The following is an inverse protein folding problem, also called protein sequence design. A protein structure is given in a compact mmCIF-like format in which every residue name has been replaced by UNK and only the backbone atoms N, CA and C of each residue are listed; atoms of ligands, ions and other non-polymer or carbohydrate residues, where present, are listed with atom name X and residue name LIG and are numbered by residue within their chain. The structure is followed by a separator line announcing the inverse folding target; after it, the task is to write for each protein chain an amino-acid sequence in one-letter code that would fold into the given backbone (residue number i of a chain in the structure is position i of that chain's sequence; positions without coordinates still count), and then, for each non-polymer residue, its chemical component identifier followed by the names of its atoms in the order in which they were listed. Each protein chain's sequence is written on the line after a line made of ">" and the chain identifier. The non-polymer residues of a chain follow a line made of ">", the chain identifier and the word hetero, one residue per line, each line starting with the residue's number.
data_IF_841047217421
#
_entry.id   IF_841047217421
#
_cell.length_a   1.000
_cell.length_b   1.000
_cell.length_c   1.000
_cell.angle_alpha   90.00
_cell.angle_beta   90.00
_cell.angle_gamma   90.00
#
_symmetry.space_group_name_H-M   'P 1'
#
loop_
_entity.id
_entity.type
_entity.pdbx_description
1 polymer ?
#
# COMPACT_ATOMS: atom_id res chain seq x y z
N UNK A 1 -16.10 -15.09 8.01
CA UNK A 1 -15.05 -15.32 6.81
C UNK A 1 -16.24 -15.57 5.64
N UNK A 2 -15.38 -15.14 4.60
CA UNK A 2 -16.27 -15.20 3.76
C UNK A 2 -16.24 -17.07 2.96
N UNK A 3 -16.89 -17.39 2.83
CA UNK A 3 -16.64 -19.21 1.52
C UNK A 3 -16.56 -19.06 0.09
N UNK A 4 -15.04 -19.62 0.04
CA UNK A 4 -14.70 -19.82 -1.21
C UNK A 4 -15.73 -21.32 -1.99
N UNK A 5 -16.30 -20.89 -3.46
CA UNK A 5 -17.04 -22.12 -3.45
C UNK A 5 -15.77 -23.07 -4.53
N UNK A 6 -15.39 -24.00 -3.79
CA UNK A 6 -14.54 -24.89 -4.40
C UNK A 6 -15.31 -26.00 -5.72
N UNK A 7 -16.84 -25.94 -5.62
CA UNK A 7 -17.06 -26.87 -6.49
C UNK A 7 -17.35 -25.99 -7.75
N UNK A 8 -17.46 -24.78 -8.41
CA UNK A 8 -16.87 -24.23 -9.27
C UNK A 8 -16.04 -23.97 -9.59
N UNK A 9 -14.68 -23.85 -8.56
CA UNK A 9 -13.21 -23.67 -8.94
C UNK A 9 -12.98 -25.31 -9.62
N UNK A 10 -13.46 -26.71 -8.93
CA UNK A 10 -13.05 -27.62 -9.82
C UNK A 10 -13.43 -27.75 -10.41
N UNK A 11 -14.99 -27.14 -11.28
CA UNK A 11 -15.60 -27.48 -12.20
C UNK A 11 -14.71 -26.32 -13.82
N UNK A 12 -14.60 -25.10 -13.20
CA UNK A 12 -13.45 -24.10 -14.04
C UNK A 12 -12.21 -24.98 -14.30
N UNK A 13 -11.30 -25.69 -13.55
CA UNK A 13 -10.57 -26.53 -13.79
C UNK A 13 -9.95 -27.23 -14.49
N UNK A 14 -10.94 -28.30 -14.66
CA UNK A 14 -11.36 -28.97 -15.29
C UNK A 14 -11.99 -28.66 -16.71
N UNK A 15 -12.48 -27.61 -17.28
CA UNK A 15 -12.87 -27.27 -18.38
C UNK A 15 -11.82 -26.44 -19.09
N UNK A 16 -10.76 -25.42 -18.64
CA UNK A 16 -9.26 -24.71 -18.60
C UNK A 16 -8.57 -25.74 -18.68
N UNK A 17 -7.66 -27.06 -18.20
CA UNK A 17 -6.80 -27.68 -17.98
C UNK A 17 -6.96 -29.08 -17.92
N UNK A 18 -5.85 -29.93 -18.39
CA UNK A 18 -5.50 -31.71 -18.76
C UNK A 18 -5.54 -31.77 -16.88
N UNK A 19 -4.80 -31.14 -16.32
CA UNK A 19 -4.32 -31.07 -14.95
C UNK A 19 -5.56 -31.53 -14.10
N UNK A 20 -5.39 -32.74 -13.17
CA UNK A 20 -6.34 -32.68 -12.18
C UNK A 20 -6.50 -31.08 -10.80
N UNK A 21 -7.98 -31.39 -10.22
CA UNK A 21 -7.87 -30.12 -9.61
C UNK A 21 -7.72 -30.63 -7.75
N UNK A 22 -7.13 -30.14 -7.55
CA UNK A 22 -6.56 -30.24 -6.25
C UNK A 22 -7.82 -29.54 -5.05
N UNK A 23 -8.25 -30.35 -4.16
CA UNK A 23 -9.42 -30.42 -3.19
C UNK A 23 -8.65 -29.02 -2.48
N UNK A 24 -9.62 -27.79 -2.30
CA UNK A 24 -9.05 -26.94 -0.99
C UNK A 24 -8.29 -26.06 -1.46
N UNK A 25 -7.43 -26.24 -2.88
CA UNK A 25 -6.21 -25.49 -3.20
C UNK A 25 -7.01 -23.94 -3.84
N UNK A 26 -8.19 -23.21 -4.04
CA UNK A 26 -8.73 -22.53 -3.83
C UNK A 26 -9.10 -21.57 -2.84
N UNK A 27 -9.29 -22.32 -2.17
CA UNK A 27 -9.85 -22.02 -0.69
C UNK A 27 -8.54 -21.13 -0.10
N UNK A 28 -6.91 -22.41 -0.14
CA UNK A 28 -5.63 -22.14 -0.11
C UNK A 28 -5.10 -21.19 0.00
N UNK A 29 -5.41 -21.19 -1.47
CA UNK A 29 -4.90 -19.88 -2.39
C UNK A 29 -5.60 -18.41 -1.35
N UNK A 30 -6.81 -18.42 -1.53
CA UNK A 30 -7.72 -17.16 -0.76
C UNK A 30 -6.86 -17.05 0.42
N UNK A 31 -6.98 -18.11 1.67
CA UNK A 31 -6.15 -17.93 2.95
C UNK A 31 -4.92 -17.18 2.98
N UNK A 32 -4.24 -17.78 1.68
CA UNK A 32 -2.79 -17.42 1.53
C UNK A 32 -2.82 -15.76 1.39
N UNK A 33 -3.59 -14.93 0.73
CA UNK A 33 -3.70 -14.00 0.30
C UNK A 33 -4.23 -13.39 1.61
N UNK A 34 -5.34 -13.54 2.41
CA UNK A 34 -5.64 -13.09 3.45
C UNK A 34 -4.68 -12.87 4.86
N UNK A 35 -3.55 -14.01 4.61
CA UNK A 35 -2.67 -14.10 5.73
C UNK A 35 -2.05 -12.99 5.48
N UNK A 36 -1.51 -12.73 3.91
CA UNK A 36 -0.95 -11.73 3.22
C UNK A 36 -1.08 -10.45 4.13
N UNK A 37 -2.29 -9.65 4.06
CA UNK A 37 -3.23 -8.75 4.54
C UNK A 37 -3.42 -8.63 5.82
N UNK A 38 -3.63 -9.66 6.70
CA UNK A 38 -3.53 -9.93 8.20
C UNK A 38 -2.30 -9.28 8.94
N UNK A 39 -0.89 -9.62 8.11
CA UNK A 39 0.47 -9.18 8.34
C UNK A 39 0.80 -7.90 8.06
N UNK A 40 -0.06 -7.58 6.80
CA UNK A 40 -0.02 -5.83 7.05
C UNK A 40 -1.16 -5.26 8.32
N UNK A 41 -1.54 -5.66 8.73
CA UNK A 41 -2.64 -4.98 8.88
C UNK A 41 -1.87 -4.89 10.59
N UNK A 42 -1.33 -6.17 11.42
CA UNK A 42 -0.46 -6.12 12.10
C UNK A 42 0.90 -5.54 12.15
N UNK A 43 1.40 -5.14 11.24
CA UNK A 43 2.69 -4.12 10.75
C UNK A 43 1.86 -2.52 11.08
N UNK A 44 0.93 -2.33 11.05
CA UNK A 44 0.03 -1.11 10.78
C UNK A 44 -0.67 -0.14 12.28
N UNK A 45 -1.57 -1.77 12.59
CA UNK A 45 -1.81 -1.36 14.01
C UNK A 45 -0.63 -0.55 14.87
N UNK A 46 0.34 -0.99 15.54
CA UNK A 46 1.11 0.16 16.14
C UNK A 46 1.56 1.54 15.56
N UNK A 47 1.74 1.43 14.19
CA UNK A 47 1.57 2.63 13.79
C UNK A 47 0.20 3.99 13.47
N UNK A 48 -0.80 3.19 14.16
CA UNK A 48 -1.98 4.16 14.42
C UNK A 48 -1.93 4.66 15.57
N UNK A 49 -1.76 6.05 15.50
CA UNK A 49 -2.09 7.25 17.02
C UNK A 49 -3.17 6.27 17.65
N UNK A 50 -4.11 6.55 17.21
CA UNK A 50 -5.98 6.32 17.58
C UNK A 50 -6.40 4.96 17.59
N UNK A 51 -7.39 5.32 18.52
CA UNK A 51 -8.65 4.45 18.32
C UNK A 51 -9.51 4.37 17.29
N UNK A 52 -9.36 5.32 16.47
CA UNK A 52 -10.05 5.18 15.26
C UNK A 52 -9.64 4.88 14.10
N UNK A 53 -8.05 5.14 14.35
CA UNK A 53 -7.59 4.80 13.07
C UNK A 53 -7.28 3.22 13.09
N UNK A 54 -7.03 2.52 14.17
CA UNK A 54 -7.26 1.29 14.51
C UNK A 54 -8.45 0.07 14.06
N UNK A 55 -9.53 0.84 14.41
CA UNK A 55 -10.81 0.73 14.15
C UNK A 55 -10.99 0.56 12.62
N UNK A 56 -10.43 1.67 11.74
CA UNK A 56 -10.69 1.73 10.34
C UNK A 56 -9.76 0.53 9.42
N UNK A 57 -8.64 0.35 9.93
CA UNK A 57 -7.31 -0.44 9.68
C UNK A 57 -8.02 -1.87 10.01
N UNK A 58 -9.00 -2.14 10.98
CA UNK A 58 -9.50 -3.66 11.00
C UNK A 58 -10.60 -3.63 9.82
N UNK A 59 -11.94 -2.98 10.01
CA UNK A 59 -12.37 -2.52 8.82
C UNK A 59 -12.37 -2.74 7.16
N UNK A 60 -11.26 -1.97 6.75
CA UNK A 60 -10.53 -2.32 5.51
C UNK A 60 -9.82 -3.63 5.37
N UNK A 61 -9.13 -3.96 6.34
CA UNK A 61 -9.06 -5.52 6.22
C UNK A 61 -10.19 -6.38 6.02
N UNK A 62 -11.26 -6.45 7.08
CA UNK A 62 -12.25 -7.66 6.87
C UNK A 62 -12.97 -6.62 5.46
N UNK A 63 -13.24 -5.93 4.88
CA UNK A 63 -13.38 -5.67 3.74
C UNK A 63 -12.51 -5.83 2.07
N UNK A 64 -11.31 -6.06 2.56
CA UNK A 64 -10.54 -6.89 1.44
C UNK A 64 -10.48 -8.26 1.14
N UNK A 65 -11.07 -8.94 2.82
CA UNK A 65 -10.85 -10.17 2.38
C UNK A 65 -12.49 -10.62 2.20
N UNK A 66 -13.59 -9.36 2.10
CA UNK A 66 -15.09 -10.21 1.90
C UNK A 66 -14.88 -9.53 -0.30
N UNK A 67 -14.38 -8.50 -0.45
CA UNK A 67 -14.09 -8.39 -1.83
C UNK A 67 -13.31 -9.56 -2.67
N UNK A 68 -12.12 -9.37 -2.07
CA UNK A 68 -11.55 -10.83 -2.70
C UNK A 68 -12.15 -12.57 -2.96
N UNK A 69 -13.17 -12.75 -1.87
CA UNK A 69 -13.93 -13.99 -2.00
C UNK A 69 -15.09 -13.95 -2.97
N UNK A 70 -15.53 -12.36 -2.93
CA UNK A 70 -16.66 -12.42 -3.73
C UNK A 70 -16.15 -12.03 -5.60
N UNK A 71 -14.73 -11.83 -5.70
CA UNK A 71 -14.17 -11.66 -6.63
C UNK A 71 -13.55 -13.26 -7.20
N UNK A 72 -13.16 -13.96 -6.20
CA UNK A 72 -12.61 -15.10 -6.79
C UNK A 72 -13.63 -16.17 -7.31
N UNK A 73 -15.25 -16.01 -6.27
CA UNK A 73 -16.09 -17.32 -6.80
C UNK A 73 -16.60 -16.49 -7.72
N UNK A 74 -16.84 -14.78 -7.93
CA UNK A 74 -17.16 -14.80 -9.50
C UNK A 74 -15.92 -15.02 -10.81
N UNK A 75 -14.97 -15.28 -10.49
CA UNK A 75 -13.64 -15.53 -11.38
C UNK A 75 -14.26 -16.99 -11.89
N UNK A 76 -14.08 -18.24 -11.08
CA UNK A 76 -14.61 -19.60 -10.90
C UNK A 76 -15.77 -20.03 -11.42
N UNK A 77 -16.91 -18.75 -11.07
CA UNK A 77 -18.46 -19.04 -11.73
C UNK A 77 -18.63 -18.69 -13.34
N UNK A 78 -17.53 -17.99 -13.89
CA UNK A 78 -17.49 -17.67 -15.06
C UNK A 78 -16.55 -18.36 -15.62
N UNK A 79 -15.50 -18.95 -15.11
CA UNK A 79 -14.87 -20.19 -15.44
C UNK A 79 -15.62 -21.53 -16.13
N UNK A 80 -16.57 -21.56 -15.00
CA UNK A 80 -17.64 -22.65 -15.54
C UNK A 80 -18.42 -22.77 -16.79
N UNK A 81 -18.59 -21.50 -17.36
CA UNK A 81 -19.57 -21.19 -18.48
C UNK A 81 -19.18 -21.84 -20.04
N UNK A 82 -17.46 -21.91 -20.32
CA UNK A 82 -17.03 -22.56 -21.63
C UNK A 82 -16.02 -23.16 -21.20
N UNK A 83 -15.98 -24.09 -21.81
CA UNK A 83 -14.53 -24.67 -21.84
C UNK A 83 -13.37 -24.41 -22.86
N UNK A 84 -12.10 -24.44 -22.38
CA UNK A 84 -10.86 -23.78 -23.11
C UNK A 84 -11.30 -24.93 -24.33
N UNK A 85 -10.23 -24.11 -25.46
CA UNK A 85 -10.03 -24.55 -26.65
C UNK A 85 -9.54 -25.71 -26.42
N UNK A 86 -8.29 -26.14 -25.98
CA UNK A 86 -8.03 -27.07 -25.75
C UNK A 86 -8.60 -28.22 -24.77
N UNK A 87 -9.46 -28.59 -24.20
CA UNK A 87 -10.25 -29.45 -24.17
C UNK A 87 -11.20 -29.42 -25.04
N UNK A 88 -12.40 -28.94 -25.58
CA UNK A 88 -12.99 -29.45 -26.24
C UNK A 88 -12.67 -29.27 -28.20
N UNK A 89 -11.32 -29.11 -28.64
CA UNK A 89 -11.11 -28.98 -29.50
C UNK A 89 -11.42 -27.74 -30.67
N UNK A 90 -10.54 -27.52 -31.74
CA UNK A 90 -11.49 -26.46 -32.65
C UNK A 90 -12.56 -26.73 -33.26
N UNK A 91 -12.71 -27.73 -33.58
CA UNK A 91 -13.92 -28.57 -34.75
C UNK A 91 -15.27 -27.51 -33.68
N UNK A 92 -16.39 -26.93 -34.46
CA UNK A 92 -17.44 -26.18 -33.55
C UNK A 92 -17.44 -25.40 -32.52
N UNK A 93 -16.26 -24.80 -32.27
CA UNK A 93 -15.77 -24.36 -30.68
C UNK A 93 -17.00 -23.26 -30.69
N UNK A 94 -17.12 -23.13 -29.78
CA UNK A 94 -18.55 -21.39 -29.28
C UNK A 94 -18.13 -20.57 -29.03
N UNK A 95 -17.62 -20.24 -30.17
CA UNK A 95 -16.56 -18.77 -29.97
C UNK A 95 -17.07 -17.41 -29.08
N UNK A 96 -18.76 -17.70 -30.00
CA UNK A 96 -20.02 -16.43 -29.28
C UNK A 96 -19.67 -16.30 -27.50
N UNK A 97 -19.65 -18.05 -27.18
CA UNK A 97 -19.86 -18.04 -25.40
C UNK A 97 -18.39 -17.68 -25.32
N UNK A 98 -16.92 -18.18 -25.59
CA UNK A 98 -16.22 -17.33 -24.93
C UNK A 98 -16.15 -16.38 -25.21
N UNK A 99 -16.59 -15.46 -26.05
CA UNK A 99 -16.17 -13.83 -26.35
C UNK A 99 -17.45 -13.31 -24.89
N UNK A 100 -18.52 -13.80 -24.76
CA UNK A 100 -19.30 -13.42 -23.33
C UNK A 100 -18.26 -13.69 -22.52
N UNK A 101 -17.11 -14.79 -21.81
CA UNK A 101 -17.11 -15.40 -21.04
C UNK A 101 -15.84 -14.64 -20.69
N UNK A 102 -14.83 -13.99 -21.63
CA UNK A 102 -13.68 -13.15 -21.86
C UNK A 102 -14.49 -11.60 -20.94
N UNK A 103 -15.14 -11.27 -22.00
CA UNK A 103 -16.22 -9.70 -21.57
C UNK A 103 -16.29 -10.33 -19.99
N UNK A 104 -17.02 -10.94 -19.79
CA UNK A 104 -17.14 -11.68 -18.02
C UNK A 104 -16.26 -11.61 -17.03
N UNK A 105 -15.07 -11.59 -17.72
CA UNK A 105 -13.62 -11.78 -16.88
C UNK A 105 -13.34 -10.63 -16.95
N UNK A 106 -13.15 -9.64 -17.74
CA UNK A 106 -12.66 -8.03 -17.99
C UNK A 106 -13.75 -7.28 -16.85
N UNK A 107 -15.12 -7.93 -16.87
CA UNK A 107 -15.71 -6.90 -16.12
C UNK A 107 -15.81 -7.53 -14.32
N UNK A 108 -15.08 -8.78 -14.34
CA UNK A 108 -14.35 -9.30 -12.96
C UNK A 108 -12.99 -8.74 -12.18
N UNK A 109 -12.38 -8.38 -13.35
CA UNK A 109 -11.00 -7.29 -13.09
C UNK A 109 -10.96 -6.58 -12.12
N UNK A 110 -12.53 -5.29 -12.64
CA UNK A 110 -13.23 -4.18 -11.36
C UNK A 110 -13.32 -4.81 -10.06
N UNK A 111 -13.36 -5.94 -9.87
CA UNK A 111 -13.65 -6.37 -8.34
C UNK A 111 -12.28 -6.39 -8.06
N UNK A 112 -11.67 -7.42 -8.46
CA UNK A 112 -9.90 -7.27 -7.96
C UNK A 112 -9.35 -6.27 -7.79
N UNK A 113 -9.33 -5.42 -8.65
CA UNK A 113 -9.20 -3.98 -8.60
C UNK A 113 -9.78 -3.12 -7.27
N UNK A 114 -10.70 -3.01 -6.80
CA UNK A 114 -11.28 -2.99 -5.61
C UNK A 114 -10.95 -3.57 -4.23
N UNK A 115 -10.63 -4.78 -4.79
CA UNK A 115 -9.72 -5.32 -3.63
C UNK A 115 -8.41 -5.12 -3.34
N UNK A 116 -7.55 -4.44 -4.25
CA UNK A 116 -6.05 -4.12 -3.75
C UNK A 116 -6.32 -2.66 -3.79
N UNK A 117 -7.47 -2.16 -4.34
CA UNK A 117 -7.48 -0.74 -3.72
C UNK A 117 -7.80 -0.24 -1.98
N UNK A 118 -8.83 -1.62 -1.16
CA UNK A 118 -8.88 -1.49 0.15
C UNK A 118 -7.39 -1.76 0.65
N UNK A 119 -6.60 -2.77 -0.02
CA UNK A 119 -5.22 -3.29 0.80
C UNK A 119 -4.04 -2.13 0.58
N UNK A 120 -4.14 -1.37 -0.29
CA UNK A 120 -3.56 -0.26 -0.44
C UNK A 120 -3.75 0.77 0.42
N UNK A 121 -5.24 1.02 0.85
CA UNK A 121 -6.01 2.00 1.82
C UNK A 121 -5.69 1.21 3.80
N UNK A 122 -5.36 -0.18 3.40
CA UNK A 122 -4.96 -0.81 4.56
C UNK A 122 -3.82 -0.44 5.35
N UNK A 123 -2.52 -0.41 4.24
CA UNK A 123 -1.29 -0.05 4.07
C UNK A 123 -1.32 1.72 4.77
N UNK A 124 -2.46 2.35 4.41
CA UNK A 124 -2.20 4.05 5.03
C UNK A 124 -2.96 4.45 5.71
N UNK A 125 -3.30 2.91 6.16
CA UNK A 125 -4.44 3.96 7.79
C UNK A 125 -4.38 4.63 8.56
N UNK A 126 -2.97 4.23 8.95
CA UNK A 126 -2.37 5.44 9.86
C UNK A 126 -2.36 6.60 9.61
N UNK A 127 -1.93 6.45 8.72
CA UNK A 127 -1.72 8.27 8.17
C UNK A 127 -3.15 9.09 7.38
N UNK A 128 -4.39 8.74 8.06
CA UNK A 128 -5.91 9.43 8.10
C UNK A 128 -5.49 10.35 8.85
N UNK A 129 -6.50 11.08 8.90
CA UNK A 129 -6.74 12.28 9.13
C UNK A 129 -7.06 11.86 10.80
N UNK A 130 -6.63 12.79 12.10
CA UNK A 130 -7.25 12.17 13.33
C UNK A 130 -8.10 13.39 13.54
N UNK A 131 -9.02 12.72 13.75
CA UNK A 131 -10.24 13.87 14.20
C UNK A 131 -10.62 14.56 15.50
N UNK A 132 -10.80 15.53 15.93
CA UNK A 132 -10.75 17.25 16.76
C UNK A 132 -11.46 16.42 17.62
N UNK A 133 -12.33 15.33 17.75
CA UNK A 133 -13.27 14.46 19.20
C UNK A 133 -12.67 13.38 19.48
N UNK A 134 -11.51 12.67 19.00
CA UNK A 134 -11.01 11.91 19.73
C UNK A 134 -10.38 12.05 20.66
N UNK A 135 -10.53 11.34 21.46
CA UNK A 135 -10.24 11.59 23.61
C UNK A 135 -8.32 11.38 23.02
N UNK A 136 -7.84 10.91 22.15
CA UNK A 136 -6.52 10.57 22.56
C UNK A 136 -5.89 11.80 21.11
N UNK A 137 -6.39 12.50 20.87
CA UNK A 137 -6.21 13.47 20.13
C UNK A 137 -5.32 14.38 20.54
N UNK A 138 -4.84 14.87 21.85
CA UNK A 138 -3.84 16.14 22.57
C UNK A 138 -2.95 15.36 22.84
N UNK A 139 -2.66 13.90 23.14
CA UNK A 139 -1.47 13.48 23.44
C UNK A 139 -0.93 12.99 22.45
N UNK A 140 -1.70 12.45 21.22
CA UNK A 140 -0.96 12.46 20.05
C UNK A 140 -0.37 13.11 19.41
N UNK A 141 -0.98 14.82 19.41
CA UNK A 141 0.08 15.48 19.37
C UNK A 141 0.65 16.11 19.74
N UNK A 142 1.08 16.18 21.28
CA UNK A 142 2.24 16.62 22.04
C UNK A 142 3.07 15.39 21.63
N UNK A 143 3.09 14.18 21.89
CA UNK A 143 4.31 13.49 21.44
C UNK A 143 4.66 13.33 20.08
N UNK A 144 3.27 13.94 18.64
CA UNK A 144 4.10 13.81 17.48
C UNK A 144 4.89 15.36 17.67
N UNK A 145 4.60 16.50 18.32
CA UNK A 145 5.17 17.43 18.78
C UNK A 145 6.59 17.48 19.10
N UNK A 146 6.77 16.89 20.24
CA UNK A 146 8.09 16.39 20.83
C UNK A 146 8.99 15.44 19.99
N UNK A 147 8.01 14.95 19.11
CA UNK A 147 9.59 13.93 17.91
C UNK A 147 9.72 14.80 17.00
N UNK A 148 9.09 15.44 16.34
CA UNK A 148 9.20 16.75 15.34
C UNK A 148 10.79 17.50 15.83
N UNK A 149 10.29 18.10 17.52
CA UNK A 149 11.19 19.31 18.21
C UNK A 149 12.58 18.37 18.43
N UNK A 150 12.46 17.65 18.72
CA UNK A 150 13.75 16.68 18.87
C UNK A 150 14.46 15.99 16.95
N UNK A 151 13.58 15.83 16.59
CA UNK A 151 14.12 15.44 14.99
C UNK A 151 14.39 16.67 14.23
N UNK A 152 14.02 17.85 14.64
CA UNK A 152 14.76 19.41 14.16
C UNK A 152 15.94 19.56 15.15
N UNK A 153 16.46 19.43 16.14
CA UNK A 153 17.32 19.53 17.05
C UNK A 153 18.57 18.29 16.48
N UNK A 154 18.01 17.30 16.34
CA UNK A 154 19.03 16.61 15.93
C UNK A 154 19.71 17.20 14.48
N UNK A 155 19.07 17.42 13.85
CA UNK A 155 19.43 18.03 12.32
C UNK A 155 19.76 19.23 12.51
N UNK A 156 20.04 20.17 13.49
CA UNK A 156 20.48 21.16 13.82
C UNK A 156 21.98 20.96 13.93
N UNK A 157 22.12 20.53 15.69
CA UNK A 157 23.53 19.80 15.55
C UNK A 157 24.07 19.00 14.67
N UNK A 158 23.44 18.09 13.84
CA UNK A 158 24.27 17.61 12.52
C UNK A 158 24.70 18.25 11.47
N UNK A 159 24.10 19.63 11.15
CA UNK A 159 24.32 20.70 10.25
C UNK A 159 25.34 21.17 10.99
N UNK A 160 25.37 21.56 11.97
CA UNK A 160 26.31 22.62 13.01
C UNK A 160 27.89 21.55 13.00
N UNK A 161 27.40 20.28 13.38
CA UNK A 161 28.79 19.73 13.56
C UNK A 161 29.51 19.49 12.46
N UNK A 162 28.88 19.20 10.88
CA UNK A 162 28.96 18.98 9.60
C UNK A 162 29.95 20.55 9.39
N UNK A 163 29.60 21.38 9.39
CA UNK A 163 30.15 23.10 9.12
C UNK A 163 31.36 22.87 9.77
N UNK A 164 31.52 22.20 10.88
CA UNK A 164 32.43 22.75 11.15
C UNK A 164 33.89 21.25 11.14
N UNK A 165 33.34 19.84 11.25
CA UNK A 165 34.42 18.65 10.93
C UNK A 165 34.37 18.21 9.70
N UNK A 166 33.09 19.14 8.53
CA UNK A 166 33.25 18.94 7.19
C UNK A 166 33.20 16.72 6.82
N UNK A 167 32.99 16.11 7.87
CA UNK A 167 32.18 14.61 8.46
C UNK A 167 31.13 14.71 9.18
N UNK A 168 30.34 12.94 8.98
CA UNK A 168 29.41 13.00 9.50
C UNK A 168 29.81 11.95 10.59
N UNK A 169 30.69 11.89 10.44
CA UNK A 169 31.70 10.45 11.53
C UNK A 169 31.75 11.16 12.94
N UNK A 170 31.26 10.25 13.31
CA UNK A 170 31.33 10.12 15.57
C UNK A 170 30.02 11.53 15.77
N UNK A 171 29.14 12.01 14.75
CA UNK A 171 28.44 13.11 14.78
C UNK A 171 27.01 12.75 15.96
N UNK A 172 27.10 12.45 17.42
CA UNK A 172 25.78 12.68 18.50
C UNK A 172 24.67 12.60 17.80
N UNK A 173 23.87 11.38 17.81
CA UNK A 173 22.37 11.42 17.57
C UNK A 173 22.12 11.23 16.33
N UNK A 174 23.45 10.82 15.52
CA UNK A 174 22.90 10.27 14.15
C UNK A 174 23.34 8.65 14.29
N UNK A 175 22.35 7.74 13.85
CA UNK A 175 22.86 6.26 14.00
C UNK A 175 23.19 6.53 12.19
N UNK A 176 23.95 4.81 12.32
CA UNK A 176 25.51 4.79 10.94
C UNK A 176 24.29 4.57 9.83
N UNK A 177 22.97 4.36 10.07
CA UNK A 177 21.77 4.01 8.87
C UNK A 177 21.24 5.44 8.10
N UNK A 178 21.28 6.55 9.39
CA UNK A 178 20.87 8.08 8.42
C UNK A 178 22.26 8.27 7.87
N UNK A 179 23.66 8.07 8.29
CA UNK A 179 25.21 8.80 8.26
C UNK A 179 25.02 8.18 6.75
N UNK A 180 24.57 6.68 6.35
CA UNK A 180 24.83 6.50 5.12
C UNK A 180 23.72 6.69 4.23
N UNK A 181 22.19 6.95 4.53
CA UNK A 181 21.82 7.61 4.05
C UNK A 181 22.03 9.16 3.07
N UNK A 182 22.75 10.15 4.41
CA UNK A 182 22.89 11.42 3.96
C UNK A 182 24.27 11.91 3.50
N UNK A 183 25.40 10.64 3.44
CA UNK A 183 26.10 10.68 2.29
C UNK A 183 25.95 10.25 0.87
N UNK A 184 26.10 8.59 1.26
CA UNK A 184 25.46 7.84 -0.24
C UNK A 184 24.30 8.56 -0.75
N UNK A 185 23.12 8.78 0.10
CA UNK A 185 21.97 9.17 -0.49
C UNK A 185 21.77 10.72 -1.47
N UNK A 186 22.12 10.95 -3.01
CA UNK A 186 21.41 11.89 -3.08
C UNK A 186 21.61 13.30 -2.85
N UNK A 187 22.99 13.61 -3.21
CA UNK A 187 23.28 14.74 -3.13
C UNK A 187 22.47 15.56 -4.32
N UNK A 188 21.17 16.19 -4.11
CA UNK A 188 20.41 16.98 -4.89
C UNK A 188 20.84 17.78 -5.02
N UNK A 189 21.51 18.29 -6.49
CA UNK A 189 21.57 19.72 -6.85
C UNK A 189 22.78 20.80 -6.33
N UNK A 190 23.07 21.10 -4.84
CA UNK A 190 23.50 21.65 -4.21
C UNK A 190 24.89 21.52 -3.84
N UNK A 191 25.60 19.89 -3.68
CA UNK A 191 26.72 20.01 -3.61
C UNK A 191 27.12 19.34 -2.31
N UNK A 192 25.81 19.53 -1.16
CA UNK A 192 25.58 19.76 0.62
C UNK A 192 24.90 18.51 0.49
N UNK A 193 25.01 16.80 1.39
CA UNK A 193 24.47 16.06 1.62
C UNK A 193 23.32 16.55 2.84
N UNK A 194 23.66 17.55 3.58
CA UNK A 194 22.60 17.96 4.18
C UNK A 194 21.91 19.01 3.86
N UNK A 195 21.76 19.35 2.77
CA UNK A 195 20.88 20.52 1.65
C UNK A 195 19.07 19.94 1.22
N UNK A 196 19.42 18.92 1.80
CA UNK A 196 18.05 17.85 1.38
C UNK A 196 17.13 17.75 2.86
N UNK A 197 17.59 18.22 3.89
CA UNK A 197 17.10 18.54 4.90
C UNK A 197 16.81 19.57 5.03
N UNK A 198 16.44 20.97 4.23
CA UNK A 198 16.19 22.45 4.24
C UNK A 198 16.73 23.56 5.48
N UNK A 199 18.21 23.12 5.57
CA UNK A 199 18.49 23.96 6.52
C UNK A 199 17.71 25.69 6.72
N UNK A 200 17.33 25.71 8.08
CA UNK A 200 16.41 26.70 8.18
C UNK A 200 17.69 28.15 8.30
N UNK A 201 18.36 28.15 7.92
CA UNK A 201 19.56 29.33 7.81
C UNK A 201 19.03 30.07 6.32
N UNK A 202 18.46 29.33 5.34
CA UNK A 202 17.70 30.74 4.81
C UNK A 202 16.00 31.15 5.35
N UNK A 203 15.65 31.69 5.49
CA UNK A 203 14.55 32.33 5.32
C UNK A 203 13.77 32.72 4.00
N UNK A 204 13.19 31.74 3.27
CA UNK A 204 12.28 31.80 1.93
C UNK A 204 11.98 33.09 2.62
N UNK A 205 12.66 34.15 1.89
CA UNK A 205 12.42 35.05 1.46
C UNK A 205 11.49 35.01 -0.02
N UNK A 206 10.63 34.98 0.50
CA UNK A 206 8.49 34.78 -0.94
C UNK A 206 9.65 36.52 -1.27
N UNK A 207 10.24 36.14 -2.19
CA UNK A 207 10.04 37.38 -3.30
C UNK A 207 9.02 37.40 -4.13
N UNK A 208 7.68 37.53 -3.82
CA UNK A 208 6.63 37.46 -4.50
C UNK A 208 7.02 38.59 -6.05
N UNK A 209 7.59 38.01 -7.02
CA UNK A 209 7.75 39.06 -8.31
C UNK A 209 6.32 39.48 -8.78
N UNK A 210 5.98 40.58 -8.15
CA UNK A 210 5.32 41.52 -8.71
C UNK A 210 5.79 42.05 -10.17
N UNK A 211 5.16 41.03 -11.10
CA UNK A 211 5.39 42.30 -12.62
C UNK A 211 5.10 43.16 -12.82
N UNK A 212 5.71 44.32 -13.11
CA UNK A 212 4.66 45.71 -13.34
C UNK A 212 4.24 45.43 -14.58
N UNK A 213 2.93 45.64 -14.31
CA UNK A 213 2.17 46.32 -15.32
C UNK A 213 2.34 47.56 -16.35
N UNK A 214 2.79 46.99 -17.80
CA UNK A 214 3.19 48.21 -18.42
C UNK A 214 1.96 48.33 -18.98
N UNK A 215 1.69 49.69 -19.00
CA UNK A 215 0.66 50.53 -20.39
C UNK A 215 1.11 50.67 -21.32
#
# INVERSE_FOLDING_TARGET
>A
MAIINEENARIAKQLSSFSDYVEGSATASYNAQCAKAAAILEQVKPKCATADQRERAEWLYNRYCAVLAEAINRENEIGTRCPSVLICGPANFPVHKKEKQVAAWDANRENFRKAEHYLQMLKRAHTFAVKSDDPEVLDYLHAKLDQLQTAHQTMKDANAYYRKHKTLDDCPGITEKTRNWLENGHAFASGSPLSVYGCPSRPMSCKTAMRPSSE
#
